data_IF_105043406105
#
_entry.id   IF_105043406105
#
_cell.length_a   1.000
_cell.length_b   1.000
_cell.length_c   1.000
_cell.angle_alpha   90.00
_cell.angle_beta   90.00
_cell.angle_gamma   90.00
#
_symmetry.space_group_name_H-M   'P 1'
#
loop_
_entity.id
_entity.type
_entity.pdbx_description
1 polymer ?
#
# COMPACT_ATOMS: atom_id res chain seq x y z
N UNK A 1 36.90 5.19 11.09
CA UNK A 1 35.86 5.58 9.67
C UNK A 1 34.45 4.68 9.46
N UNK A 2 34.49 3.65 8.90
CA UNK A 2 33.46 3.20 8.53
C UNK A 2 32.13 2.80 9.45
N UNK A 3 32.24 3.04 11.45
CA UNK A 3 31.49 3.68 12.06
C UNK A 3 30.37 4.20 12.07
N UNK A 4 30.90 5.70 11.79
CA UNK A 4 30.13 7.01 12.33
C UNK A 4 28.80 7.01 10.85
N UNK A 5 29.29 6.68 9.43
CA UNK A 5 28.36 6.52 8.14
C UNK A 5 27.42 5.70 8.69
N UNK A 6 27.64 4.40 8.90
CA UNK A 6 26.72 3.33 9.77
C UNK A 6 25.60 4.11 10.66
N UNK A 7 25.74 5.54 11.65
CA UNK A 7 24.62 5.99 12.58
C UNK A 7 24.28 6.96 11.63
N UNK A 8 24.98 7.26 11.16
CA UNK A 8 23.90 8.28 10.09
C UNK A 8 22.80 7.67 9.17
N UNK A 9 23.37 6.98 8.46
CA UNK A 9 22.36 5.97 7.69
C UNK A 9 21.13 5.59 8.52
N UNK A 10 21.30 4.93 10.19
CA UNK A 10 20.28 4.96 10.54
C UNK A 10 19.37 5.88 11.13
N UNK A 11 19.96 6.75 11.65
CA UNK A 11 19.03 7.41 11.39
C UNK A 11 18.43 8.62 11.03
N UNK A 12 18.87 8.06 9.97
CA UNK A 12 18.08 9.21 8.44
C UNK A 12 17.34 8.19 8.68
N UNK A 13 17.02 7.02 8.27
CA UNK A 13 16.10 5.29 7.98
C UNK A 13 15.50 6.06 9.31
N UNK A 14 15.36 6.16 10.66
CA UNK A 14 14.26 6.52 11.52
C UNK A 14 13.33 7.49 10.63
N UNK A 15 13.86 9.26 11.13
CA UNK A 15 13.82 10.07 10.47
C UNK A 15 12.61 9.62 9.43
N UNK A 16 12.97 8.94 8.13
CA UNK A 16 12.11 8.92 7.43
C UNK A 16 11.26 7.69 7.62
N UNK A 17 11.48 6.96 8.30
CA UNK A 17 10.31 5.80 9.04
C UNK A 17 9.21 6.67 9.92
N UNK A 18 9.78 7.67 10.76
CA UNK A 18 9.09 8.82 11.63
C UNK A 18 7.75 9.47 10.86
N UNK A 19 8.75 10.24 9.69
CA UNK A 19 7.69 11.11 8.28
C UNK A 19 6.92 10.42 8.05
N UNK A 20 7.00 9.28 7.39
CA UNK A 20 5.81 8.15 6.99
C UNK A 20 5.00 7.29 7.78
N UNK A 21 5.04 7.39 8.87
CA UNK A 21 4.15 7.27 9.97
C UNK A 21 2.98 8.48 10.07
N UNK A 22 4.13 9.56 10.32
CA UNK A 22 3.10 10.74 10.46
C UNK A 22 2.29 11.18 9.57
N UNK A 23 2.69 11.04 8.01
CA UNK A 23 1.95 11.25 6.95
C UNK A 23 0.81 9.93 7.12
N UNK A 24 1.33 9.24 7.18
CA UNK A 24 -0.28 7.66 7.24
C UNK A 24 -1.23 7.94 8.47
N UNK A 25 -0.63 8.61 9.67
CA UNK A 25 -1.20 8.82 10.56
C UNK A 25 -2.47 10.08 10.39
N UNK A 26 -1.96 10.82 9.57
CA UNK A 26 -2.28 12.19 9.64
C UNK A 26 -3.80 11.68 7.82
N UNK A 27 -3.58 11.33 7.29
CA UNK A 27 -4.47 10.84 6.24
C UNK A 27 -5.24 9.84 6.81
N UNK A 28 -5.32 8.89 7.50
CA UNK A 28 -6.27 8.00 8.21
C UNK A 28 -7.05 8.96 9.29
N UNK A 29 -6.56 10.08 9.92
CA UNK A 29 -7.38 11.12 10.50
C UNK A 29 -7.94 11.62 9.93
N UNK A 30 -7.80 11.97 8.78
CA UNK A 30 -8.62 13.06 8.09
C UNK A 30 -9.57 12.39 7.25
N UNK A 31 -9.20 10.67 7.07
CA UNK A 31 -10.59 10.41 5.95
C UNK A 31 -11.15 10.82 5.16
N UNK A 32 -10.96 11.94 3.99
CA UNK A 32 -11.32 13.02 3.04
C UNK A 32 -11.21 12.10 1.91
N UNK A 33 -9.97 11.31 1.44
CA UNK A 33 -9.60 10.78 0.12
C UNK A 33 -10.87 10.19 -0.52
N UNK A 34 -11.71 10.58 -1.30
CA UNK A 34 -12.83 9.64 -1.62
C UNK A 34 -12.49 8.31 -2.64
N UNK A 35 -11.12 8.53 -3.40
CA UNK A 35 -10.58 7.15 -3.51
C UNK A 35 -10.39 6.02 -2.87
N UNK A 36 -10.84 6.49 -1.74
CA UNK A 36 -10.14 5.49 -0.17
C UNK A 36 -11.71 5.22 0.58
N UNK A 37 -11.45 3.59 0.97
CA UNK A 37 -12.33 3.50 2.01
C UNK A 37 -11.55 3.61 3.27
N UNK A 38 -12.65 3.75 4.61
CA UNK A 38 -12.62 4.19 5.57
C UNK A 38 -12.98 3.24 6.91
N UNK A 39 -11.80 2.67 7.85
CA UNK A 39 -12.95 2.11 8.44
C UNK A 39 -11.96 1.72 9.66
N UNK A 40 -12.59 1.64 10.90
CA UNK A 40 -12.56 1.42 12.64
C UNK A 40 -12.63 -0.07 12.94
N UNK A 41 -12.03 -0.53 13.23
CA UNK A 41 -11.90 -2.52 13.81
C UNK A 41 -11.94 -1.90 15.54
N UNK A 42 -12.72 -2.08 15.97
CA UNK A 42 -12.67 -2.38 17.59
C UNK A 42 -12.51 -3.81 18.32
N UNK A 43 -11.32 -4.65 18.50
CA UNK A 43 -11.21 -5.65 19.02
C UNK A 43 -11.26 -6.02 20.62
N UNK A 44 -11.98 -7.09 20.90
CA UNK A 44 -11.82 -7.31 22.63
C UNK A 44 -10.87 -8.76 22.75
N UNK A 45 -9.90 -8.42 22.54
CA UNK A 45 -9.30 -9.99 22.86
C UNK A 45 -8.74 -9.86 24.30
N UNK A 46 -8.72 -10.46 25.24
CA UNK A 46 -8.53 -10.78 26.82
C UNK A 46 -7.80 -9.61 27.67
N UNK A 47 -8.24 -9.02 28.07
CA UNK A 47 -8.34 -7.37 28.78
C UNK A 47 -7.65 -6.70 28.11
N UNK A 48 -7.30 -5.97 27.21
CA UNK A 48 -6.70 -5.23 25.98
C UNK A 48 -7.90 -4.93 25.00
N UNK A 49 -8.53 -3.65 25.12
CA UNK A 49 -9.15 -3.06 23.87
C UNK A 49 -8.05 -2.70 22.90
N UNK A 50 -8.16 -3.02 21.53
CA UNK A 50 -7.28 -3.10 20.39
C UNK A 50 -8.31 -2.08 19.35
N UNK A 51 -8.14 -0.82 19.24
CA UNK A 51 -8.62 0.05 18.13
C UNK A 51 -7.84 -0.14 16.90
N UNK A 52 -7.70 -0.70 15.60
CA UNK A 52 -7.45 -0.19 14.75
C UNK A 52 -8.00 0.32 13.24
N UNK A 53 -7.56 1.55 12.96
CA UNK A 53 -8.06 1.97 11.40
C UNK A 53 -7.02 1.33 10.17
N UNK A 54 -7.82 1.55 9.81
CA UNK A 54 -8.00 1.10 7.88
C UNK A 54 -8.28 2.45 6.90
N UNK A 55 -7.12 2.07 6.03
CA UNK A 55 -7.23 3.34 4.90
C UNK A 55 -7.17 2.03 3.88
N UNK A 56 -7.93 1.92 2.71
CA UNK A 56 -7.46 1.00 1.16
C UNK A 56 -7.87 1.98 0.22
N UNK A 57 -7.16 1.78 -0.62
CA UNK A 57 -7.54 2.26 -2.16
C UNK A 57 -8.86 1.46 -2.56
N UNK A 58 -10.04 2.26 -2.93
CA UNK A 58 -11.27 1.58 -4.64
C UNK A 58 -10.28 0.82 -5.69
N UNK A 59 -9.44 1.62 -5.96
CA UNK A 59 -8.80 1.03 -7.39
C UNK A 59 -7.82 1.22 -7.29
N UNK A 60 -6.82 -0.36 -7.45
CA UNK A 60 -5.32 -0.52 -7.60
C UNK A 60 -4.98 -0.42 -8.77
N UNK A 61 -5.51 0.16 -9.82
CA UNK A 61 -4.77 -0.27 -11.00
C UNK A 61 -4.07 1.27 -11.22
N UNK A 62 -4.11 2.19 -10.86
CA UNK A 62 -2.85 3.15 -11.03
C UNK A 62 -1.59 2.84 -10.23
N UNK A 63 -2.00 2.24 -8.73
CA UNK A 63 -0.52 2.21 -8.26
C UNK A 63 0.12 0.78 -9.18
N UNK A 64 -0.54 -0.18 -9.69
CA UNK A 64 -0.07 -1.44 -10.79
C UNK A 64 0.55 -1.06 -12.12
N UNK A 65 -0.02 0.05 -12.60
CA UNK A 65 0.27 1.11 -13.69
C UNK A 65 1.85 1.32 -13.53
N UNK A 66 2.00 2.38 -12.11
CA UNK A 66 2.96 3.09 -11.76
C UNK A 66 4.37 2.12 -11.21
N UNK A 67 3.42 1.00 -10.41
CA UNK A 67 5.10 0.23 -10.03
C UNK A 67 5.24 -0.98 -10.74
N UNK A 68 4.35 -1.27 -11.43
CA UNK A 68 4.52 -2.89 -12.25
C UNK A 68 4.71 -2.54 -13.68
N UNK A 69 3.51 -1.94 -14.56
CA UNK A 69 3.69 -1.93 -15.62
C UNK A 69 4.09 -1.17 -16.60
N UNK A 70 4.47 0.13 -16.01
CA UNK A 70 5.06 1.25 -17.02
C UNK A 70 6.32 1.38 -15.41
N UNK A 71 6.37 0.84 -15.09
CA UNK A 71 7.98 0.73 -14.47
C UNK A 71 9.15 0.32 -15.57
N UNK A 72 10.20 2.05 -15.35
CA UNK A 72 11.25 1.21 -16.56
C UNK A 72 12.52 0.12 -16.02
N UNK A 73 12.35 -0.15 -14.66
CA UNK A 73 13.29 -1.10 -14.20
C UNK A 73 12.68 -2.40 -14.08
N UNK A 74 11.54 -2.60 -14.71
CA UNK A 74 11.25 -3.90 -15.43
C UNK A 74 10.68 -4.29 -16.88
N UNK A 75 11.61 -5.43 -17.13
CA UNK A 75 11.33 -5.13 -18.91
C UNK A 75 10.02 -6.50 -19.06
N UNK A 76 8.98 -6.70 -18.30
CA UNK A 76 7.99 -7.51 -18.32
C UNK A 76 7.34 -7.99 -17.32
N UNK A 77 5.89 -8.29 -17.10
CA UNK A 77 4.96 -8.54 -16.61
C UNK A 77 4.06 -10.01 -16.97
N UNK A 78 4.52 -11.03 -15.77
CA UNK A 78 3.65 -12.20 -17.07
C UNK A 78 3.04 -12.72 -15.56
N UNK A 79 1.17 -12.52 -16.04
CA UNK A 79 0.27 -12.89 -14.97
C UNK A 79 -0.23 -14.43 -15.64
N UNK A 80 0.02 -15.06 -14.14
CA UNK A 80 -0.47 -16.59 -14.70
C UNK A 80 -1.28 -17.02 -13.55
N UNK A 81 -2.79 -17.48 -13.88
CA UNK A 81 -3.69 -18.17 -12.48
C UNK A 81 -4.56 -19.03 -13.39
N UNK A 82 -5.19 -19.88 -13.54
CA UNK A 82 -6.35 -20.63 -14.00
C UNK A 82 -7.30 -19.93 -13.94
N UNK A 83 -7.79 -18.36 -13.50
CA UNK A 83 -9.30 -18.13 -12.59
C UNK A 83 -8.93 -16.78 -13.07
N UNK A 84 -7.77 -16.22 -14.31
CA UNK A 84 -8.27 -14.65 -14.58
C UNK A 84 -9.66 -14.25 -15.59
N UNK A 85 -9.64 -14.81 -16.25
CA UNK A 85 -10.75 -15.15 -17.23
C UNK A 85 -12.08 -14.77 -16.40
N UNK A 86 -13.01 -13.92 -17.35
CA UNK A 86 -14.35 -14.46 -16.55
C UNK A 86 -15.09 -14.73 -18.24
N UNK A 87 -15.90 -15.24 -17.84
CA UNK A 87 -16.56 -15.67 -19.22
C UNK A 87 -15.88 -16.06 -20.59
N UNK A 88 -14.61 -16.79 -20.62
CA UNK A 88 -13.37 -16.44 -21.39
C UNK A 88 -13.16 -15.18 -22.32
N UNK A 89 -13.53 -13.95 -21.07
CA UNK A 89 -12.74 -13.36 -21.76
C UNK A 89 -11.87 -12.17 -19.94
N UNK A 90 -10.69 -11.00 -20.49
CA UNK A 90 -10.20 -10.73 -19.16
C UNK A 90 -10.43 -9.20 -19.40
N UNK A 91 -11.27 -8.52 -19.93
CA UNK A 91 -11.69 -7.20 -19.80
C UNK A 91 -11.71 -6.60 -18.18
N UNK A 92 -12.31 -7.29 -17.53
CA UNK A 92 -12.68 -7.21 -16.17
C UNK A 92 -10.94 -7.61 -14.97
N UNK A 93 -10.38 -8.59 -15.22
CA UNK A 93 -8.80 -8.32 -14.87
C UNK A 93 -8.12 -6.87 -15.34
N UNK A 94 -8.13 -6.69 -16.66
CA UNK A 94 -7.34 -5.10 -17.11
C UNK A 94 -8.18 -3.95 -16.66
N UNK A 95 -9.27 -4.25 -16.68
CA UNK A 95 -10.27 -2.68 -15.66
C UNK A 95 -9.80 -2.56 -14.50
N UNK A 96 -9.42 -3.63 -13.70
CA UNK A 96 -9.09 -3.80 -12.11
C UNK A 96 -8.09 -3.37 -11.85
N UNK A 97 -6.59 -3.66 -12.63
CA UNK A 97 -5.23 -4.17 -12.61
C UNK A 97 -4.79 -2.57 -13.43
N UNK A 98 -5.05 -2.42 -14.66
CA UNK A 98 -4.23 -1.50 -15.11
C UNK A 98 -4.35 -2.01 -16.68
#
# INVERSE_FOLDING_TARGET
>A
MFAIDLVGERENAIFKCLDRFRQDLREIMEADDPERVYWVEKSERKKRKLITMHATHLNVAENLDRLLFYNDDLSSAVLTSATLSIGGDFSFLREKVG
#
